data_IF_876603082067
#
_entry.id   IF_876603082067
#
_cell.length_a   1.000
_cell.length_b   1.000
_cell.length_c   1.000
_cell.angle_alpha   90.00
_cell.angle_beta   90.00
_cell.angle_gamma   90.00
#
_symmetry.space_group_name_H-M   'P 1'
#
loop_
_entity.id
_entity.type
_entity.pdbx_description
1 polymer ?
#
# COMPACT_ATOMS: atom_id res chain seq x y z
N UNK A 1 -10.71 22.35 -1.90
CA UNK A 1 -9.70 21.83 -0.21
C UNK A 1 -8.18 21.13 -0.77
N UNK A 2 -7.30 21.63 -1.25
CA UNK A 2 -6.17 21.63 -2.05
C UNK A 2 -5.06 19.68 -1.29
N UNK A 3 -6.21 18.84 -1.51
CA UNK A 3 -5.34 17.73 -0.85
C UNK A 3 -6.34 16.37 -1.87
N UNK A 4 -5.67 15.33 -1.38
CA UNK A 4 -6.62 14.20 -1.48
C UNK A 4 -7.42 13.62 -0.75
N UNK A 5 -8.94 13.95 -1.05
CA UNK A 5 -10.55 13.50 -0.09
C UNK A 5 -10.72 12.12 -1.01
N UNK A 6 -10.90 10.89 0.29
CA UNK A 6 -11.17 9.94 -0.11
C UNK A 6 -12.46 9.35 1.00
N UNK A 7 -13.60 8.64 0.33
CA UNK A 7 -14.62 8.06 1.45
C UNK A 7 -14.39 6.50 0.88
N UNK A 8 -14.30 5.60 1.73
CA UNK A 8 -13.83 3.96 1.69
C UNK A 8 -15.18 3.34 1.98
N UNK A 9 -16.01 2.88 1.62
CA UNK A 9 -16.73 1.57 1.69
C UNK A 9 -16.00 0.37 1.95
N UNK A 10 -16.21 0.23 3.46
CA UNK A 10 -15.32 -0.68 3.77
C UNK A 10 -15.72 -2.44 3.98
N UNK A 11 -17.65 -2.50 3.38
CA UNK A 11 -18.28 -3.54 3.61
C UNK A 11 -18.01 -4.55 4.59
N UNK A 12 -17.78 -4.27 5.61
CA UNK A 12 -17.43 -4.74 7.05
C UNK A 12 -18.15 -6.48 7.02
N UNK A 13 -19.02 -6.56 6.46
CA UNK A 13 -20.28 -7.96 6.01
C UNK A 13 -19.39 -8.53 5.04
N UNK A 14 -18.85 -8.16 3.94
CA UNK A 14 -18.46 -8.67 3.24
C UNK A 14 -16.58 -9.23 2.84
N UNK A 15 -16.17 -9.61 4.34
CA UNK A 15 -14.88 -10.18 4.79
C UNK A 15 -14.80 -11.27 4.05
N UNK A 16 -13.74 -11.62 3.32
CA UNK A 16 -13.06 -13.08 3.03
C UNK A 16 -11.90 -13.56 4.37
N UNK A 17 -12.14 -14.68 4.03
CA UNK A 17 -10.62 -15.52 5.47
C UNK A 17 -9.73 -14.37 5.41
N UNK A 18 -9.12 -13.23 6.23
CA UNK A 18 -8.27 -12.62 6.38
C UNK A 18 -7.64 -12.92 8.09
N UNK A 19 -6.08 -13.27 8.07
CA UNK A 19 -5.15 -13.87 9.11
C UNK A 19 -5.37 -12.37 10.08
N UNK A 20 -5.32 -11.07 10.00
CA UNK A 20 -5.81 -10.09 10.17
C UNK A 20 -7.67 -9.95 10.69
N UNK A 21 -7.31 -10.05 12.21
CA UNK A 21 -8.54 -9.72 12.53
C UNK A 21 -9.55 -8.10 13.02
N UNK A 22 -8.53 -7.47 11.98
CA UNK A 22 -9.26 -6.25 11.74
C UNK A 22 -10.03 -5.45 10.99
N UNK A 23 -11.14 -4.62 11.08
CA UNK A 23 -11.84 -4.10 10.16
C UNK A 23 -11.17 -2.81 9.48
N UNK A 24 -11.20 -2.45 8.79
CA UNK A 24 -10.83 -1.52 7.68
C UNK A 24 -9.72 -1.51 6.41
N UNK A 25 -9.22 -0.51 6.93
CA UNK A 25 -8.15 -0.39 5.34
C UNK A 25 -6.54 0.25 6.26
N UNK A 26 -5.37 -0.07 5.20
CA UNK A 26 -4.27 0.04 5.01
C UNK A 26 -3.75 1.31 4.22
N UNK A 27 -3.00 2.30 4.79
CA UNK A 27 -2.51 3.21 3.66
C UNK A 27 -1.38 3.38 4.38
N UNK A 28 -0.48 3.11 3.06
CA UNK A 28 1.24 3.67 2.91
C UNK A 28 1.45 4.62 2.33
N UNK A 29 1.98 5.38 2.79
CA UNK A 29 2.65 7.00 1.60
C UNK A 29 4.05 6.38 1.25
N UNK A 30 4.51 6.25 0.04
CA UNK A 30 5.60 6.01 -0.52
C UNK A 30 5.88 6.57 -1.38
N UNK A 31 7.53 6.53 -1.87
CA UNK A 31 7.65 7.24 -3.22
C UNK A 31 7.11 6.30 -4.21
N UNK A 32 7.01 7.29 -6.09
CA UNK A 32 5.90 6.48 -6.84
C UNK A 32 7.00 5.02 -7.53
N UNK A 33 8.27 5.16 -7.00
CA UNK A 33 9.35 4.41 -7.60
C UNK A 33 9.88 2.92 -6.54
N UNK A 34 9.09 3.23 -5.74
CA UNK A 34 9.27 2.19 -4.06
C UNK A 34 8.25 1.01 -4.42
N UNK A 35 8.29 0.20 -3.70
CA UNK A 35 7.73 -0.76 -3.67
C UNK A 35 7.24 -0.72 -2.11
N UNK A 36 5.77 -0.82 -2.10
CA UNK A 36 5.32 -0.24 -0.80
C UNK A 36 4.85 -1.55 -0.11
N UNK A 37 6.44 -1.78 0.74
CA UNK A 37 6.05 -2.70 1.87
C UNK A 37 5.13 -2.94 3.52
N UNK A 38 3.87 -3.04 2.84
CA UNK A 38 2.88 -2.85 3.68
C UNK A 38 2.63 -3.44 5.00
N UNK A 39 3.91 -4.18 5.49
CA UNK A 39 4.38 -4.73 6.72
C UNK A 39 5.05 -4.02 7.60
N UNK A 40 5.66 -3.13 6.99
CA UNK A 40 7.04 -1.56 7.12
C UNK A 40 6.18 -0.56 7.64
N UNK A 41 5.16 -0.02 6.89
CA UNK A 41 5.24 1.72 6.39
C UNK A 41 3.62 1.67 6.77
N UNK A 42 2.44 0.76 6.86
CA UNK A 42 1.43 1.10 7.29
C UNK A 42 0.57 1.92 8.03
N UNK A 43 -0.66 2.56 7.68
CA UNK A 43 -1.54 3.46 8.81
C UNK A 43 -2.81 2.44 8.81
N UNK A 44 -2.94 1.63 9.34
CA UNK A 44 -4.61 1.26 9.63
C UNK A 44 -5.77 2.59 9.81
N UNK A 45 -6.68 2.40 9.03
CA UNK A 45 -7.67 3.41 9.06
C UNK A 45 -9.00 2.58 9.94
N UNK A 46 -9.58 2.57 10.44
CA UNK A 46 -10.71 2.61 11.00
C UNK A 46 -11.72 3.07 10.44
N UNK A 47 -12.93 1.98 10.33
CA UNK A 47 -14.71 2.38 9.88
C UNK A 47 -15.23 3.41 10.97
N UNK A 48 -15.83 4.48 10.61
CA UNK A 48 -16.29 5.37 11.35
C UNK A 48 -15.70 6.60 11.88
N UNK A 49 -14.28 6.65 11.22
CA UNK A 49 -13.62 7.72 11.72
C UNK A 49 -13.51 8.43 10.01
N UNK A 50 -13.36 10.12 10.49
CA UNK A 50 -12.27 10.42 9.32
C UNK A 50 -11.35 11.02 10.06
N UNK A 51 -10.05 10.42 9.19
CA UNK A 51 -8.60 10.20 9.11
C UNK A 51 -8.13 11.65 8.50
N UNK A 52 -7.71 12.34 9.29
CA UNK A 52 -6.75 13.59 8.32
C UNK A 52 -5.03 13.41 8.70
N UNK A 53 -4.61 12.97 7.16
CA UNK A 53 -3.15 12.61 7.80
C UNK A 53 -2.47 13.88 6.91
N UNK A 54 -1.50 14.83 7.67
CA UNK A 54 -0.75 15.65 7.36
C UNK A 54 0.49 14.66 6.72
N UNK A 55 1.41 15.33 5.61
CA UNK A 55 2.42 14.16 5.12
C UNK A 55 3.50 15.56 5.27
N UNK A 56 4.92 15.57 5.43
CA UNK A 56 5.52 16.37 5.62
C UNK A 56 6.96 15.73 4.82
N UNK A 57 7.33 15.34 3.43
CA UNK A 57 8.44 15.18 2.75
C UNK A 57 9.48 15.60 3.79
N UNK A 58 10.33 14.50 3.58
CA UNK A 58 11.63 14.84 4.22
C UNK A 58 12.96 14.39 2.59
N UNK A 59 13.65 15.57 2.56
CA UNK A 59 14.77 15.35 1.62
C UNK A 59 16.01 15.17 2.51
N UNK A 60 16.80 13.88 2.23
CA UNK A 60 18.07 13.48 2.05
C UNK A 60 19.02 13.71 1.07
N UNK A 61 20.37 14.29 1.16
CA UNK A 61 21.05 14.47 0.54
C UNK A 61 22.55 14.49 0.67
N UNK A 62 23.17 14.05 -0.09
CA UNK A 62 24.50 13.45 0.78
C UNK A 62 25.73 14.64 -0.62
N UNK A 63 26.37 15.56 0.09
CA UNK A 63 27.39 16.24 -0.56
C UNK A 63 27.98 15.44 -1.72
N UNK A 64 28.30 16.13 -2.82
CA UNK A 64 28.62 15.82 -3.51
C UNK A 64 30.60 15.23 -3.23
N UNK A 65 31.17 16.46 -2.15
CA UNK A 65 32.65 15.79 -1.58
C UNK A 65 32.78 14.35 -1.26
N UNK A 66 31.47 13.87 -0.85
CA UNK A 66 31.31 12.40 0.18
C UNK A 66 31.40 12.00 -0.93
N UNK A 67 30.85 11.69 -2.16
CA UNK A 67 30.39 10.97 -2.96
C UNK A 67 32.06 10.33 -3.75
N UNK A 68 32.85 11.51 -4.07
CA UNK A 68 34.02 11.51 -4.06
C UNK A 68 35.35 11.03 -3.92
N UNK A 69 35.36 10.89 -2.34
CA UNK A 69 36.30 11.07 -1.31
C UNK A 69 35.95 9.46 -0.69
N UNK A 70 34.90 8.61 -0.79
CA UNK A 70 34.43 7.81 0.22
C UNK A 70 33.63 6.62 -0.58
N UNK A 71 34.24 5.32 -0.09
CA UNK A 71 33.33 4.30 -0.98
C UNK A 71 31.94 4.25 -0.19
N UNK A 72 30.70 3.68 -0.99
CA UNK A 72 29.70 3.35 -0.62
C UNK A 72 29.70 3.00 0.72
N UNK A 73 30.28 2.29 1.19
CA UNK A 73 30.41 1.41 2.38
C UNK A 73 31.08 2.15 3.76
N UNK A 74 32.10 2.83 3.32
CA UNK A 74 32.27 4.33 3.76
C UNK A 74 31.48 5.51 4.43
N UNK A 75 30.63 5.89 3.48
CA UNK A 75 29.60 6.63 3.91
C UNK A 75 28.55 6.09 4.24
N UNK A 76 27.86 4.80 4.30
CA UNK A 76 26.93 4.32 4.87
C UNK A 76 25.95 4.03 3.72
N UNK A 77 26.05 4.73 2.24
CA UNK A 77 24.89 4.91 1.26
C UNK A 77 25.50 4.91 -0.11
N UNK A 78 24.55 4.80 -0.93
CA UNK A 78 24.63 4.33 -2.26
C UNK A 78 24.25 5.47 -3.50
N UNK A 79 24.41 6.01 -3.99
CA UNK A 79 24.21 6.54 -5.09
C UNK A 79 23.71 6.27 -6.24
N UNK A 80 22.74 6.69 -6.74
CA UNK A 80 22.23 6.34 -8.06
C UNK A 80 23.49 5.73 -9.17
N UNK A 81 22.79 4.56 -9.67
CA UNK A 81 23.97 3.43 -10.63
C UNK A 81 24.98 2.81 -9.84
N UNK A 82 25.57 2.71 -8.44
CA UNK A 82 26.28 2.10 -7.86
C UNK A 82 25.96 0.74 -7.04
N UNK A 83 24.62 0.16 -7.21
CA UNK A 83 24.17 -1.17 -7.29
C UNK A 83 22.96 -1.14 -8.12
N UNK A 84 22.88 -2.09 -8.87
CA UNK A 84 21.91 -2.22 -9.79
C UNK A 84 21.26 -4.09 -9.57
N UNK A 85 19.99 -3.70 -9.16
CA UNK A 85 19.34 -5.08 -9.07
C UNK A 85 19.35 -6.39 -10.05
N UNK A 86 19.37 -7.25 -9.83
CA UNK A 86 19.53 -8.11 -11.23
C UNK A 86 17.92 -8.43 -11.44
N UNK A 87 16.54 -8.09 -10.45
CA UNK A 87 15.63 -8.68 -10.54
C UNK A 87 14.69 -7.16 -10.52
N UNK A 88 15.12 -6.02 -10.60
CA UNK A 88 14.52 -4.71 -10.01
C UNK A 88 14.86 -3.67 -11.15
N UNK A 89 14.11 -3.56 -12.43
CA UNK A 89 14.73 -2.84 -13.71
C UNK A 89 14.60 -1.75 -12.84
N UNK A 90 15.70 0.12 -13.25
CA UNK A 90 15.50 0.79 -13.02
C UNK A 90 14.66 2.11 -13.23
N UNK A 91 14.00 1.23 -14.71
CA UNK A 91 13.25 2.22 -15.22
C UNK A 91 12.21 1.70 -14.90
N UNK A 92 11.05 1.15 -13.63
CA UNK A 92 10.39 0.76 -12.74
C UNK A 92 10.67 1.17 -11.34
N UNK A 93 11.79 0.72 -10.57
CA UNK A 93 12.27 1.01 -9.31
C UNK A 93 13.85 1.50 -9.29
N UNK A 94 13.83 2.62 -8.50
CA UNK A 94 14.93 3.28 -8.11
C UNK A 94 15.79 2.61 -7.09
N UNK A 95 16.68 3.05 -6.61
CA UNK A 95 17.72 2.32 -5.65
C UNK A 95 16.96 2.82 -4.42
N UNK A 96 16.75 2.47 -3.48
CA UNK A 96 16.10 2.86 -1.88
C UNK A 96 16.42 1.85 -1.38
N UNK A 97 16.27 1.68 0.37
CA UNK A 97 16.65 1.13 1.51
C UNK A 97 15.67 -0.21 1.30
N UNK A 98 14.28 0.36 1.33
CA UNK A 98 13.05 -0.04 0.91
C UNK A 98 13.24 -1.52 -0.53
N UNK A 99 13.90 -0.85 -1.74
CA UNK A 99 13.54 -2.07 -2.75
C UNK A 99 14.78 -2.59 -2.45
N UNK A 100 16.10 -2.48 -2.01
CA UNK A 100 17.04 -3.29 -1.68
C UNK A 100 16.42 -4.35 -0.41
N UNK A 101 15.49 -3.98 0.56
CA UNK A 101 15.47 -5.14 1.45
C UNK A 101 14.26 -5.95 0.38
N UNK A 102 13.41 -5.30 -0.35
CA UNK A 102 12.45 -5.80 -1.30
C UNK A 102 13.44 -7.30 -2.21
N UNK A 103 14.29 -6.45 -3.05
CA UNK A 103 14.91 -7.66 -3.61
C UNK A 103 15.96 -8.25 -2.69
N UNK A 104 16.39 -8.48 -1.63
CA UNK A 104 17.05 -9.01 -1.04
C UNK A 104 16.27 -10.35 -0.75
N UNK A 105 14.88 -10.14 0.27
CA UNK A 105 14.08 -11.18 0.20
C UNK A 105 13.68 -11.57 -0.61
N UNK A 106 13.38 -11.04 -1.91
CA UNK A 106 13.07 -11.54 -3.30
C UNK A 106 14.18 -12.71 -3.56
N UNK A 107 15.46 -12.37 -3.86
CA UNK A 107 16.12 -13.07 -3.90
C UNK A 107 16.53 -14.60 -3.31
N UNK A 108 16.18 -14.06 -1.60
CA UNK A 108 16.05 -15.48 -0.80
C UNK A 108 14.86 -16.52 -1.36
N UNK A 109 13.99 -15.88 -1.66
CA UNK A 109 12.63 -16.57 -2.23
C UNK A 109 13.26 -17.60 -3.30
N UNK A 110 13.58 -16.87 -4.93
CA UNK A 110 14.45 -17.72 -6.00
C UNK A 110 14.74 -18.65 -4.97
N UNK A 111 16.09 -18.40 -4.31
CA UNK A 111 17.11 -19.77 -4.27
C UNK A 111 16.48 -20.81 -3.21
N UNK A 112 16.07 -20.29 -2.18
CA UNK A 112 15.55 -21.19 -0.96
C UNK A 112 13.70 -22.24 -1.39
N UNK A 113 13.34 -21.15 -2.63
CA UNK A 113 11.74 -21.94 -2.69
C UNK A 113 11.94 -21.98 -3.94
N UNK A 114 12.81 -21.71 -4.81
CA UNK A 114 12.85 -21.96 -6.43
C UNK A 114 11.54 -21.79 -7.12
N UNK A 115 11.30 -20.39 -7.30
CA UNK A 115 9.83 -20.22 -7.65
C UNK A 115 9.73 -18.85 -7.43
N UNK A 116 8.66 -18.26 -8.40
CA UNK A 116 8.40 -16.62 -8.56
C UNK A 116 7.24 -16.38 -7.51
N UNK A 117 7.39 -15.38 -7.19
CA UNK A 117 5.89 -14.52 -6.21
C UNK A 117 4.87 -14.69 -7.74
N UNK A 118 3.50 -14.77 -7.44
CA UNK A 118 2.63 -14.39 -8.66
C UNK A 118 2.41 -12.91 -8.62
N UNK A 119 3.17 -12.11 -7.58
CA UNK A 119 2.73 -10.41 -7.72
C UNK A 119 4.01 -9.96 -8.13
N UNK A 120 5.30 -10.12 -8.45
CA UNK A 120 6.34 -10.25 -8.99
C UNK A 120 7.07 -11.08 -9.94
N UNK A 121 6.87 -11.15 -11.18
CA UNK A 121 7.47 -12.04 -12.36
C UNK A 121 8.73 -11.67 -13.11
N UNK A 122 9.42 -10.68 -12.57
CA UNK A 122 11.08 -10.33 -13.37
C UNK A 122 11.52 -11.31 -13.10
N UNK A 123 11.81 -12.43 -12.48
CA UNK A 123 12.51 -13.78 -12.58
C UNK A 123 11.96 -15.38 -13.51
N UNK A 124 11.18 -14.78 -13.98
CA UNK A 124 10.37 -16.01 -14.68
C UNK A 124 11.06 -16.50 -15.69
N UNK A 125 12.27 -15.98 -16.02
CA UNK A 125 13.10 -16.53 -17.27
C UNK A 125 13.98 -17.52 -16.31
N UNK A 126 14.93 -17.52 -15.52
CA UNK A 126 15.29 -18.18 -14.70
C UNK A 126 15.09 -18.78 -13.74
N UNK A 127 13.63 -18.86 -13.19
CA UNK A 127 12.84 -19.89 -12.44
C UNK A 127 11.10 -19.85 -13.18
N UNK A 128 11.25 -20.20 -14.17
CA UNK A 128 10.16 -20.90 -14.87
C UNK A 128 8.55 -21.37 -14.33
N UNK A 129 8.34 -21.03 -12.89
CA UNK A 129 7.49 -21.63 -11.85
C UNK A 129 7.19 -20.59 -11.49
N UNK A 130 5.70 -20.70 -11.17
CA UNK A 130 4.91 -19.42 -10.07
C UNK A 130 4.52 -20.04 -8.60
N UNK A 131 5.50 -19.62 -7.71
CA UNK A 131 4.47 -19.86 -6.71
C UNK A 131 3.44 -20.57 -6.02
N UNK A 132 3.29 -22.00 -6.04
CA UNK A 132 1.64 -22.12 -5.41
C UNK A 132 2.07 -23.65 -4.40
N UNK A 133 1.11 -24.03 -4.15
CA UNK A 133 0.97 -25.00 -2.93
C UNK A 133 1.83 -25.10 -1.78
N UNK A 134 2.90 -25.49 -2.12
CA UNK A 134 4.17 -25.95 -0.80
C UNK A 134 4.61 -24.54 -1.38
N UNK A 135 5.36 -24.03 -2.20
CA UNK A 135 6.46 -23.29 -2.51
C UNK A 135 5.62 -21.65 -2.41
N UNK A 136 4.58 -21.60 -2.70
CA UNK A 136 3.55 -20.36 -1.56
C UNK A 136 3.71 -20.52 -0.01
N UNK A 137 3.62 -21.47 0.42
CA UNK A 137 4.03 -21.47 2.00
C UNK A 137 5.07 -21.10 2.35
N UNK A 138 6.30 -21.64 1.74
CA UNK A 138 7.71 -21.52 1.81
C UNK A 138 7.97 -19.92 1.44
N UNK A 139 7.67 -18.90 0.30
CA UNK A 139 7.13 -18.04 -0.06
C UNK A 139 7.07 -17.09 1.06
N UNK A 140 5.25 -17.27 1.62
CA UNK A 140 5.09 -16.85 2.29
C UNK A 140 5.57 -16.87 3.82
N UNK A 141 6.81 -17.65 4.11
CA UNK A 141 7.72 -17.54 5.39
C UNK A 141 8.36 -16.80 5.11
N UNK A 142 8.93 -16.53 3.81
CA UNK A 142 9.82 -15.67 3.97
C UNK A 142 9.53 -13.94 3.66
N UNK A 143 8.39 -14.01 3.17
CA UNK A 143 7.89 -12.61 3.46
C UNK A 143 7.08 -12.10 4.48
N UNK A 144 7.50 -13.05 5.53
CA UNK A 144 6.86 -12.31 7.02
C UNK A 144 7.91 -11.45 7.60
N UNK A 145 9.20 -12.25 6.68
CA UNK A 145 10.59 -11.80 7.43
C UNK A 145 11.52 -10.87 6.67
N UNK A 146 10.12 -9.84 5.84
CA UNK A 146 11.24 -8.82 5.10
C UNK A 146 11.66 -7.83 6.05
N UNK A 147 12.76 -7.30 5.76
CA UNK A 147 13.92 -6.69 6.68
C UNK A 147 15.55 -7.62 7.28
N UNK A 148 14.53 -9.02 7.01
CA UNK A 148 15.80 -9.93 7.88
C UNK A 148 17.31 -10.00 7.18
N UNK A 149 16.47 -9.98 5.64
CA UNK A 149 17.96 -9.91 4.71
C UNK A 149 18.26 -8.85 4.30
N UNK A 150 19.46 -8.80 4.60
CA UNK A 150 20.38 -7.26 4.16
C UNK A 150 21.53 -7.42 3.54
N UNK A 151 21.05 -8.27 2.12
CA UNK A 151 22.11 -8.62 1.33
C UNK A 151 21.13 -8.52 -0.26
N UNK A 152 21.98 -8.18 -1.23
CA UNK A 152 21.52 -8.75 -2.76
C UNK A 152 22.39 -9.28 -4.01
N UNK A 153 22.32 -9.59 -4.25
CA UNK A 153 22.76 -9.72 -6.03
C UNK A 153 22.90 -8.81 -6.46
N UNK A 154 24.22 -7.71 -6.36
CA UNK A 154 24.05 -6.96 -7.91
C UNK A 154 25.13 -7.46 -9.01
N UNK A 155 24.65 -7.27 -10.03
CA UNK A 155 25.67 -7.09 -11.10
C UNK A 155 26.59 -5.76 -11.47
N UNK A 156 27.89 -6.42 -11.21
CA UNK A 156 29.00 -5.61 -11.61
C UNK A 156 29.18 -5.02 -13.06
N UNK A 157 30.07 -4.43 -13.52
CA UNK A 157 30.10 -3.77 -14.78
C UNK A 157 30.73 -4.79 -16.14
N UNK A 158 31.60 -5.17 -15.31
CA UNK A 158 32.13 -6.62 -15.75
C UNK A 158 31.32 -8.22 -16.01
N UNK A 159 29.89 -8.08 -15.86
CA UNK A 159 29.10 -9.08 -15.81
C UNK A 159 29.06 -9.91 -14.73
N UNK A 160 29.66 -9.90 -13.64
CA UNK A 160 30.04 -10.76 -12.38
C UNK A 160 28.63 -10.66 -11.07
N UNK A 161 27.92 -11.28 -10.89
CA UNK A 161 27.36 -11.36 -10.11
C UNK A 161 27.77 -11.17 -8.41
N UNK A 162 28.00 -10.20 -7.64
CA UNK A 162 28.24 -10.04 -6.21
C UNK A 162 26.99 -9.68 -5.10
N UNK A 163 27.51 -10.23 -4.17
CA UNK A 163 26.42 -9.82 -2.95
C UNK A 163 27.14 -8.84 -2.26
N UNK A 164 25.80 -7.25 -2.68
CA UNK A 164 26.29 -6.18 -1.69
C UNK A 164 25.10 -5.97 -0.47
N UNK A 165 25.44 -5.49 0.44
CA UNK A 165 24.52 -4.83 1.54
C UNK A 165 23.65 -3.74 1.41
N UNK A 166 22.61 -3.94 1.65
CA UNK A 166 21.79 -2.83 1.96
C UNK A 166 21.74 -1.79 2.48
N UNK A 167 22.30 -0.58 1.74
CA UNK A 167 22.64 0.72 2.54
C UNK A 167 21.59 1.62 2.14
N UNK A 168 21.01 2.82 2.86
CA UNK A 168 20.77 4.21 2.74
C UNK A 168 20.70 4.71 1.25
N UNK A 169 20.03 4.99 0.44
CA UNK A 169 20.00 6.11 -0.50
C UNK A 169 20.73 7.27 -0.20
N UNK A 170 22.41 7.71 -1.15
CA UNK A 170 22.47 8.86 -0.57
C UNK A 170 21.79 10.30 -1.25
N UNK A 171 20.80 10.13 -1.79
CA UNK A 171 19.74 11.10 -2.29
C UNK A 171 18.42 10.42 -2.26
N UNK A 172 17.15 11.07 -0.91
CA UNK A 172 16.25 10.07 -0.65
C UNK A 172 15.51 11.16 -0.74
N UNK A 173 13.76 10.83 -0.77
CA UNK A 173 12.67 11.37 -0.03
C UNK A 173 12.03 10.57 0.65
N UNK A 174 12.12 10.66 2.18
CA UNK A 174 11.01 9.74 2.95
C UNK A 174 9.96 10.45 3.32
N UNK A 175 8.72 9.76 3.77
CA UNK A 175 7.38 10.91 3.81
C UNK A 175 7.10 10.66 5.61
N UNK A 176 7.25 11.78 6.59
CA UNK A 176 6.71 11.64 8.06
C UNK A 176 4.67 12.15 8.00
N UNK A 177 4.28 10.89 8.46
CA UNK A 177 2.97 11.17 8.74
C UNK A 177 2.28 11.78 10.33
N UNK A 178 1.34 12.61 10.18
CA UNK A 178 0.83 13.28 11.35
C UNK A 178 -0.79 12.83 11.02
N UNK A 179 -1.04 11.57 12.24
CA UNK A 179 -2.57 11.45 11.95
C UNK A 179 -3.53 12.15 12.89
N UNK A 180 -4.50 12.37 12.68
CA UNK A 180 -5.35 12.96 13.63
C UNK A 180 -6.97 12.16 12.67
N UNK A 181 -8.01 12.17 13.67
CA UNK A 181 -8.66 11.27 13.84
C UNK A 181 -9.76 11.90 14.44
N UNK A 182 -11.44 11.62 14.17
CA UNK A 182 -12.86 12.15 14.50
C UNK A 182 -14.05 11.56 14.22
N UNK A 183 -14.62 11.43 14.97
CA UNK A 183 -16.05 10.52 14.61
C UNK A 183 -16.47 10.83 13.14
N UNK A 184 -16.98 10.13 12.91
CA UNK A 184 -17.60 10.12 11.06
C UNK A 184 -18.99 8.99 10.79
N UNK A 185 -19.53 9.34 10.91
CA UNK A 185 -20.17 11.07 10.36
C UNK A 185 -20.89 11.64 11.72
N UNK A 186 -20.77 12.75 11.80
CA UNK A 186 -21.06 13.84 12.76
C UNK A 186 -23.19 14.03 12.42
N UNK A 187 -23.20 13.61 13.44
CA UNK A 187 -25.19 13.49 13.73
C UNK A 187 -25.76 15.00 13.15
N UNK A 188 -24.97 15.71 13.11
CA UNK A 188 -26.31 17.56 13.52
C UNK A 188 -25.63 17.32 11.85
N UNK A 189 -24.46 17.46 11.00
CA UNK A 189 -24.43 18.26 9.96
C UNK A 189 -24.42 17.38 8.31
N UNK A 190 -24.58 16.02 9.23
CA UNK A 190 -23.73 14.81 7.86
C UNK A 190 -24.91 14.40 6.84
N UNK A 191 -26.68 14.81 7.91
CA UNK A 191 -28.09 15.28 6.49
C UNK A 191 -27.58 15.99 5.55
N UNK A 192 -27.07 16.64 5.46
CA UNK A 192 -26.92 18.17 4.52
C UNK A 192 -25.55 17.87 3.97
N UNK A 193 -25.01 16.77 3.84
CA UNK A 193 -23.31 16.66 3.16
C UNK A 193 -23.60 16.13 2.01
N UNK A 194 -22.67 16.02 1.51
CA UNK A 194 -22.90 15.29 -0.23
C UNK A 194 -22.63 13.77 0.01
N UNK A 195 -21.70 12.95 1.09
CA UNK A 195 -21.47 12.11 1.35
C UNK A 195 -22.74 11.18 2.16
N UNK A 196 -23.63 11.79 2.39
CA UNK A 196 -24.47 11.35 3.11
C UNK A 196 -25.73 10.53 1.64
N UNK A 197 -25.89 11.62 0.29
CA UNK A 197 -26.39 10.88 -0.65
C UNK A 197 -25.80 10.06 -1.08
N UNK A 198 -24.37 10.36 -1.16
CA UNK A 198 -23.77 8.74 -1.53
C UNK A 198 -23.79 7.60 -0.86
N UNK A 199 -23.45 7.16 0.31
CA UNK A 199 -24.02 6.62 1.57
C UNK A 199 -25.73 6.08 0.84
N UNK A 200 -26.64 6.78 1.32
CA UNK A 200 -27.70 6.68 1.09
C UNK A 200 -28.25 5.94 -0.22
N UNK A 201 -27.37 6.23 -1.56
CA UNK A 201 -27.52 6.11 -2.65
C UNK A 201 -27.32 3.97 -2.81
N UNK A 202 -25.78 3.95 -1.95
CA UNK A 202 -25.39 2.68 -1.95
C UNK A 202 -26.36 2.13 -1.17
N UNK A 203 -26.65 2.20 0.05
CA UNK A 203 -27.67 1.94 0.88
C UNK A 203 -28.78 1.47 0.18
N UNK A 204 -29.03 2.13 -0.77
CA UNK A 204 -30.74 1.82 -1.02
C UNK A 204 -30.53 0.80 -2.59
N UNK A 205 -29.06 1.09 -3.15
CA UNK A 205 -28.68 -0.22 -3.82
C UNK A 205 -28.74 -1.55 -3.45
N UNK A 206 -27.86 -1.68 -2.35
CA UNK A 206 -27.55 -2.73 -1.43
C UNK A 206 -28.85 -3.48 -0.52
N UNK A 207 -30.29 -2.81 -0.42
CA UNK A 207 -31.11 -3.31 -0.13
C UNK A 207 -31.99 -3.93 -1.21
N UNK A 208 -31.68 -4.01 -2.66
CA UNK A 208 -32.87 -4.32 -3.55
C UNK A 208 -31.55 -5.76 -3.77
N UNK A 209 -30.06 -6.12 -3.80
CA UNK A 209 -29.40 -6.94 -4.01
C UNK A 209 -29.45 -8.37 -2.29
N UNK A 210 -29.20 -9.09 -3.10
CA UNK A 210 -28.63 -10.24 -1.85
C UNK A 210 -27.92 -9.65 -0.80
N UNK A 211 -26.86 -8.86 -0.79
CA UNK A 211 -26.84 -8.00 0.41
C UNK A 211 -27.96 -7.36 1.34
N UNK A 212 -29.20 -7.06 0.98
CA UNK A 212 -30.32 -6.80 2.24
C UNK A 212 -30.47 -7.77 3.38
N UNK A 213 -29.98 -9.00 2.86
CA UNK A 213 -30.15 -9.98 4.74
C UNK A 213 -28.72 -9.69 5.84
N UNK A 214 -27.67 -9.17 5.22
CA UNK A 214 -27.04 -8.83 6.00
C UNK A 214 -27.37 -7.56 6.88
N UNK A 215 -27.89 -6.84 5.48
CA UNK A 215 -28.13 -5.43 6.34
C UNK A 215 -29.33 -5.06 7.38
N UNK A 216 -30.56 -6.09 6.94
CA UNK A 216 -31.98 -6.30 7.70
C UNK A 216 -31.35 -7.42 9.03
N UNK A 217 -30.34 -8.14 8.78
CA UNK A 217 -29.99 -8.54 10.50
C UNK A 217 -29.39 -7.48 11.10
N UNK A 218 -28.53 -6.76 10.94
CA UNK A 218 -28.19 -6.04 11.57
C UNK A 218 -28.64 -4.30 12.03
N UNK A 219 -29.40 -3.91 11.08
CA UNK A 219 -30.47 -3.11 11.31
C UNK A 219 -32.10 -3.42 10.36
N UNK A 220 -32.89 -3.84 11.28
CA UNK A 220 -34.31 -4.57 10.64
C UNK A 220 -34.99 -3.71 9.76
N UNK A 221 -34.96 -2.42 10.38
CA UNK A 221 -35.93 -1.64 9.60
C UNK A 221 -35.08 -0.46 8.69
N UNK A 222 -33.75 -0.43 8.36
CA UNK A 222 -33.51 0.50 7.41
C UNK A 222 -33.59 0.25 6.10
N UNK A 223 -33.68 -0.81 5.59
CA UNK A 223 -34.51 -1.14 4.28
C UNK A 223 -35.79 -0.88 4.30
N UNK A 224 -36.63 -0.69 4.76
CA UNK A 224 -38.04 -0.55 4.83
C UNK A 224 -38.04 1.32 4.91
N UNK A 225 -37.47 1.67 5.77
CA UNK A 225 -37.35 3.41 6.03
C UNK A 225 -36.77 3.94 4.45
N UNK A 226 -36.07 3.45 3.83
CA UNK A 226 -35.23 3.68 2.60
C UNK A 226 -36.36 3.62 1.29
N UNK A 227 -36.96 2.70 1.12
CA UNK A 227 -38.02 2.31 0.27
C UNK A 227 -38.98 3.60 0.46
N UNK A 228 -39.56 3.91 1.87
CA UNK A 228 -40.56 4.95 2.40
C UNK A 228 -40.35 6.22 2.08
N UNK A 229 -38.90 6.80 2.14
CA UNK A 229 -38.60 7.74 1.64
C UNK A 229 -37.42 7.60 0.77
N UNK A 230 -37.87 7.54 -0.93
CA UNK A 230 -37.03 7.26 -1.59
C UNK A 230 -36.54 8.78 -2.59
N UNK A 231 -37.48 9.99 -2.26
CA UNK A 231 -36.73 11.56 -2.63
C UNK A 231 -35.78 12.21 -1.85
N UNK A 232 -35.05 11.55 -0.77
CA UNK A 232 -34.24 12.17 0.09
C UNK A 232 -32.77 12.97 -0.40
N UNK A 233 -32.81 11.96 -1.46
CA UNK A 233 -31.38 12.99 -2.64
C UNK A 233 -31.53 12.65 -4.53
N UNK A 234 -32.77 13.06 -4.42
CA UNK A 234 -33.19 13.55 -5.74
C UNK A 234 -32.65 13.70 -6.87
N UNK A 235 -31.94 15.00 -6.17
CA UNK A 235 -31.08 15.73 -7.17
C UNK A 235 -29.50 15.37 -7.82
N UNK A 236 -30.06 14.10 -9.17
CA UNK A 236 -28.55 13.85 -9.94
C UNK A 236 -27.66 15.02 -10.17
N UNK A 237 -27.45 15.78 -9.21
CA UNK A 237 -26.08 16.84 -9.40
C UNK A 237 -24.84 15.69 -9.39
N UNK A 238 -24.18 15.80 -10.36
CA UNK A 238 -22.97 15.05 -10.65
C UNK A 238 -22.21 15.03 -9.57
N UNK A 239 -21.70 13.85 -9.05
CA UNK A 239 -20.76 13.84 -7.75
C UNK A 239 -19.59 14.19 -8.50
N UNK A 240 -19.49 14.62 -9.32
CA UNK A 240 -18.31 15.44 -10.10
C UNK A 240 -18.05 17.06 -10.38
N UNK A 241 -18.93 17.22 -9.63
CA UNK A 241 -19.43 18.73 -9.33
C UNK A 241 -19.34 19.45 -8.29
N UNK A 242 -19.37 18.71 -7.35
CA UNK A 242 -19.08 19.09 -5.92
C UNK A 242 -17.93 18.83 -5.40
N UNK A 243 -16.56 18.87 -5.79
CA UNK A 243 -15.41 18.60 -5.48
C UNK A 243 -14.85 19.93 -6.25
N UNK A 244 -14.58 21.00 -5.26
CA UNK A 244 -13.94 22.32 -5.37
C UNK A 244 -12.97 21.98 -6.12
#
# INVERSE_FOLDING_TARGET
ENGLTLLLDAEVYDYAFSPQKGEGFKLAIHYHMDQPIMALSDIDLSPGFVTQLSVTPVLRDTTSQARFRFTPEERGCYFDGELEFKYLPRSLYRYGLSNCLFAATYDQILEICNCVPFFHTMAYVDFPQICAGISLLCMNTILRDIGSHTEVWSVEPDGTSVRKPCLFACEDQSYTAAVTTSIFPNMHTFLRSAEFCLMYRKLKKSCRTSKNVTLQEQYPKLCILMLEYPLVCSTDEDPDRLLP
#
